data_IF_997988147689
#
_entry.id   IF_997988147689
#
_cell.length_a   1.000
_cell.length_b   1.000
_cell.length_c   1.000
_cell.angle_alpha   90.00
_cell.angle_beta   90.00
_cell.angle_gamma   90.00
#
_symmetry.space_group_name_H-M   'P 1'
#
loop_
_entity.id
_entity.type
_entity.pdbx_description
1 polymer ?
#
# COMPACT_ATOMS: atom_id res chain seq x y z
N UNK A 1 -2.94 -8.60 -13.92
CA UNK A 1 -4.04 -7.23 -13.88
C UNK A 1 -3.68 -6.11 -14.15
N UNK A 2 -4.19 -5.64 -15.17
CA UNK A 2 -3.77 -3.79 -14.96
C UNK A 2 -4.41 -2.86 -13.73
N UNK A 3 -3.31 -1.90 -13.56
CA UNK A 3 -3.84 -0.85 -12.43
C UNK A 3 -5.31 -0.15 -12.91
N UNK A 4 -5.71 0.28 -14.05
CA UNK A 4 -7.13 0.28 -14.57
C UNK A 4 -7.98 -0.19 -14.71
N UNK A 5 -7.67 -2.13 -13.80
CA UNK A 5 -8.51 -2.87 -13.50
C UNK A 5 -9.00 -2.80 -12.35
N UNK A 6 -7.90 -2.58 -11.39
CA UNK A 6 -7.94 -2.65 -9.64
C UNK A 6 -9.05 -2.02 -9.29
N UNK A 7 -10.31 -2.63 -9.32
CA UNK A 7 -11.32 -2.16 -8.40
C UNK A 7 -11.22 -2.05 -6.58
N UNK A 8 -10.62 -1.26 -6.57
CA UNK A 8 -10.47 -0.71 -5.32
C UNK A 8 -11.47 0.05 -4.71
N UNK A 9 -12.08 -0.86 -3.45
CA UNK A 9 -13.14 0.36 -3.30
C UNK A 9 -12.80 1.46 -2.58
N UNK A 10 -13.42 2.77 -2.93
CA UNK A 10 -13.36 3.84 -2.41
C UNK A 10 -12.16 4.81 -2.76
N UNK A 11 -11.08 4.14 -3.96
CA UNK A 11 -10.74 4.64 -4.69
C UNK A 11 -11.42 5.01 -6.11
N UNK A 12 -11.08 6.47 -6.41
CA UNK A 12 -11.22 6.77 -7.98
C UNK A 12 -10.53 6.41 -9.10
N UNK A 13 -9.74 5.82 -9.41
CA UNK A 13 -8.78 5.28 -10.31
C UNK A 13 -7.77 5.86 -10.97
N UNK A 14 -7.19 7.37 -10.11
CA UNK A 14 -6.46 8.76 -10.29
C UNK A 14 -5.55 9.15 -9.35
N UNK A 15 -5.78 9.29 -7.83
CA UNK A 15 -5.43 9.54 -7.37
C UNK A 15 -4.25 8.62 -6.89
N UNK A 16 -3.18 9.11 -6.39
CA UNK A 16 -2.00 8.71 -5.74
C UNK A 16 -1.41 9.63 -4.79
N UNK A 17 -1.11 9.03 -4.01
CA UNK A 17 -0.21 10.16 -3.23
C UNK A 17 1.13 9.56 -2.85
N UNK A 18 1.63 8.47 -3.31
CA UNK A 18 2.80 8.62 -3.36
C UNK A 18 3.74 7.99 -4.16
N UNK A 19 4.92 7.74 -5.34
CA UNK A 19 5.09 6.81 -5.58
C UNK A 19 6.63 6.59 -5.45
N UNK A 20 7.15 5.79 -5.48
CA UNK A 20 8.44 5.57 -5.12
C UNK A 20 8.91 4.43 -6.02
N UNK A 21 10.03 4.72 -7.23
CA UNK A 21 10.72 3.29 -7.88
C UNK A 21 11.57 2.92 -7.21
N UNK A 22 11.48 1.29 -7.55
CA UNK A 22 12.46 0.49 -6.91
C UNK A 22 12.67 -0.92 -7.76
N UNK A 23 13.90 -0.90 -8.33
CA UNK A 23 14.51 -1.22 -9.09
C UNK A 23 13.64 -1.20 -10.84
N UNK A 24 12.81 -2.19 -11.08
CA UNK A 24 12.21 -1.99 -12.40
C UNK A 24 10.33 -1.87 -12.13
N UNK A 25 9.96 -1.84 -10.87
CA UNK A 25 8.80 -1.50 -10.54
C UNK A 25 8.53 -0.15 -9.81
N UNK A 26 7.57 0.14 -9.80
CA UNK A 26 6.96 1.76 -9.07
C UNK A 26 5.79 1.00 -8.09
N UNK A 27 6.33 1.40 -6.84
CA UNK A 27 5.18 1.26 -5.40
C UNK A 27 4.21 2.59 -5.75
N UNK A 28 3.23 2.42 -5.67
CA UNK A 28 2.16 3.44 -5.62
C UNK A 28 0.87 3.22 -4.34
N UNK A 29 1.15 4.23 -3.26
CA UNK A 29 0.37 4.29 -2.43
C UNK A 29 -1.09 4.96 -2.95
N UNK A 30 -2.05 4.09 -3.20
CA UNK A 30 -2.86 5.02 -3.67
C UNK A 30 -3.87 5.54 -2.55
N UNK A 31 -5.02 6.87 -3.03
CA UNK A 31 -5.18 7.73 -2.45
C UNK A 31 -7.36 7.38 -2.36
N UNK A 32 -6.99 6.47 -1.18
CA UNK A 32 -8.66 5.89 -0.59
C UNK A 32 -9.28 7.63 0.25
N UNK A 33 -10.85 7.86 -0.55
CA UNK A 33 -11.44 8.26 0.04
C UNK A 33 -11.55 8.51 1.39
N UNK A 34 -11.00 9.33 2.65
CA UNK A 34 -11.09 9.30 3.79
C UNK A 34 -12.00 9.56 4.33
N UNK A 35 -13.05 10.26 3.52
CA UNK A 35 -14.30 10.94 4.08
C UNK A 35 -15.44 9.70 4.47
N UNK A 36 -15.37 8.71 3.82
CA UNK A 36 -15.58 7.50 3.95
C UNK A 36 -15.73 6.77 4.88
N UNK A 37 -16.28 6.28 6.19
CA UNK A 37 -16.04 5.57 6.86
C UNK A 37 -16.23 3.92 6.59
N UNK A 38 -15.28 3.64 6.72
CA UNK A 38 -14.80 1.95 6.23
C UNK A 38 -14.72 0.73 7.21
N UNK A 39 -15.13 0.13 7.13
CA UNK A 39 -15.37 -0.80 8.48
C UNK A 39 -14.50 -1.96 7.53
N UNK A 40 -13.63 -1.82 7.27
CA UNK A 40 -12.57 -2.86 6.40
C UNK A 40 -11.18 -2.37 6.06
N UNK A 41 -10.50 -3.56 5.85
CA UNK A 41 -8.96 -3.27 5.73
C UNK A 41 -9.15 -2.70 3.81
N UNK A 42 -8.50 -1.87 3.20
CA UNK A 42 -8.37 -1.48 2.18
C UNK A 42 -6.97 -1.92 1.50
N UNK A 43 -6.67 -2.55 0.64
CA UNK A 43 -5.02 -2.58 0.62
C UNK A 43 -5.18 -1.93 -0.75
N UNK A 44 -4.31 -0.77 -0.38
CA UNK A 44 -4.27 0.61 -1.06
C UNK A 44 -2.65 0.80 -1.29
N UNK A 45 -1.94 -0.29 -1.01
CA UNK A 45 -0.28 -0.30 -1.40
C UNK A 45 -0.31 -1.26 -2.25
N UNK A 46 0.90 -1.24 -3.15
CA UNK A 46 0.77 -2.06 -4.62
C UNK A 46 1.83 -1.87 -5.35
N UNK A 47 2.48 -2.54 -6.12
CA UNK A 47 3.82 -2.11 -7.16
C UNK A 47 3.16 -2.07 -8.90
N UNK A 48 3.51 -2.18 -9.57
CA UNK A 48 3.14 -1.75 -10.78
C UNK A 48 4.49 -2.03 -11.39
N UNK A 49 4.74 -2.93 -13.00
CA UNK A 49 5.41 -2.75 -13.57
C UNK A 49 5.80 -1.87 -14.29
N UNK A 50 6.75 -2.25 -15.79
CA UNK A 50 6.85 -0.88 -16.76
C UNK A 50 5.93 -0.98 -17.95
N UNK A 51 4.71 -1.98 -17.91
CA UNK A 51 3.92 -2.16 -18.52
C UNK A 51 2.20 -1.76 -18.18
N UNK A 52 2.79 -1.48 -16.78
CA UNK A 52 1.13 -0.88 -15.96
C UNK A 52 0.84 -2.03 -15.25
N UNK A 53 1.33 -3.13 -15.63
CA UNK A 53 0.82 -4.69 -14.59
C UNK A 53 1.28 -4.73 -12.95
N UNK A 54 -0.13 -4.44 -12.30
CA UNK A 54 0.29 -5.12 -10.77
C UNK A 54 1.01 -6.08 -11.09
N UNK A 55 2.06 -5.77 -9.83
CA UNK A 55 3.03 -6.98 -9.84
C UNK A 55 2.83 -7.90 -8.52
N UNK A 56 2.79 -6.85 -7.30
CA UNK A 56 2.30 -7.09 -6.33
C UNK A 56 1.22 -6.24 -5.42
N UNK A 57 0.26 -6.54 -4.48
CA UNK A 57 -0.33 -6.01 -3.62
C UNK A 57 0.22 -6.40 -2.34
N UNK A 58 0.18 -5.34 -1.58
CA UNK A 58 0.83 -5.40 -0.34
C UNK A 58 -0.13 -6.14 1.00
N UNK A 59 0.00 -6.96 1.58
CA UNK A 59 -0.24 -7.34 2.94
C UNK A 59 -0.45 -6.37 4.13
N UNK A 60 -1.76 -6.46 4.77
CA UNK A 60 -2.03 -5.70 5.75
C UNK A 60 -1.64 -6.17 7.41
N UNK A 61 -1.02 -5.69 8.21
CA UNK A 61 -1.10 -6.20 9.27
C UNK A 61 -2.56 -6.58 10.02
N UNK A 62 -2.79 -7.79 10.98
CA UNK A 62 -3.61 -8.52 11.33
C UNK A 62 -3.93 -7.84 12.61
N UNK A 63 -3.23 -6.87 13.06
CA UNK A 63 -3.73 -5.86 14.39
C UNK A 63 -4.83 -4.94 13.87
N UNK A 64 -4.98 -4.36 12.53
CA UNK A 64 -6.08 -3.56 12.87
C UNK A 64 -7.10 -3.77 12.23
N UNK A 65 -8.06 -4.06 12.66
CA UNK A 65 -9.87 -3.91 12.39
C UNK A 65 -10.28 -3.84 11.32
N UNK A 66 -10.20 -2.40 10.41
CA UNK A 66 -10.59 -1.69 9.67
C UNK A 66 -8.61 -0.89 8.99
N UNK A 67 -8.86 0.13 8.02
CA UNK A 67 -7.86 0.89 7.59
C UNK A 67 -6.85 0.65 6.47
N UNK A 68 -6.18 1.46 5.98
CA UNK A 68 -5.27 1.32 5.23
C UNK A 68 -4.34 2.11 5.54
N UNK A 69 -3.17 1.67 4.25
CA UNK A 69 -1.55 2.54 4.41
C UNK A 69 -1.83 4.33 4.24
N UNK A 70 -1.16 5.08 5.45
CA UNK A 70 -1.43 6.51 5.09
C UNK A 70 0.04 7.26 4.44
N UNK A 71 0.99 6.41 4.81
CA UNK A 71 2.11 6.90 4.50
C UNK A 71 3.33 5.49 4.43
N UNK A 72 4.14 5.80 3.25
CA UNK A 72 5.12 4.92 2.62
C UNK A 72 6.13 6.25 2.41
N UNK A 73 7.62 4.97 3.40
CA UNK A 73 8.64 5.43 3.18
C UNK A 73 9.72 4.02 2.32
N UNK A 74 10.85 4.70 1.79
CA UNK A 74 11.86 3.30 1.12
C UNK A 74 12.81 3.67 2.32
N UNK A 75 13.29 2.88 2.90
CA UNK A 75 14.87 2.81 3.89
C UNK A 75 15.35 1.84 3.67
N UNK A 76 16.45 1.97 3.02
CA UNK A 76 17.39 0.80 2.05
C UNK A 76 17.01 0.27 1.45
N UNK A 77 16.77 -1.23 1.67
CA UNK A 77 16.20 -2.23 0.97
C UNK A 77 14.30 -2.51 1.16
N UNK A 78 14.16 -1.83 2.44
CA UNK A 78 12.91 -2.24 2.92
C UNK A 78 11.58 -1.24 3.03
N UNK A 79 10.79 -1.45 2.65
CA UNK A 79 9.59 -0.81 2.67
C UNK A 79 8.72 -0.07 4.07
N UNK A 80 8.61 1.17 4.52
CA UNK A 80 8.08 1.17 5.59
C UNK A 80 6.48 1.66 5.11
N UNK A 81 5.80 1.56 5.95
CA UNK A 81 4.35 1.76 5.80
C UNK A 81 3.35 1.94 6.65
N UNK A 82 2.89 3.37 7.43
CA UNK A 82 2.04 3.46 8.80
C UNK A 82 0.79 2.93 7.61
N UNK A 83 -0.44 2.79 8.82
CA UNK A 83 -1.91 1.99 8.77
C UNK A 83 -2.07 2.72 10.49
N UNK A 84 -2.96 3.70 10.80
CA UNK A 84 -3.24 4.01 12.05
C UNK A 84 -1.86 4.32 12.94
N UNK A 85 -1.58 3.90 14.18
CA UNK A 85 -0.61 3.77 14.84
C UNK A 85 0.34 2.69 14.72
N UNK A 86 0.24 1.90 13.52
CA UNK A 86 0.82 0.82 13.13
C UNK A 86 2.04 0.75 12.27
N UNK A 87 3.18 0.37 12.52
CA UNK A 87 4.42 0.67 11.27
C UNK A 87 4.91 -0.56 10.88
N UNK A 88 4.28 -1.01 9.75
CA UNK A 88 4.58 -1.74 9.06
C UNK A 88 5.81 -2.14 8.56
N UNK A 89 6.82 -3.26 8.23
CA UNK A 89 7.91 -2.99 7.33
C UNK A 89 7.25 -4.51 6.18
N UNK A 90 8.25 -4.10 5.27
CA UNK A 90 6.86 -4.74 3.95
C UNK A 90 8.13 -5.00 3.14
N UNK A 91 8.70 -6.41 2.21
CA UNK A 91 9.36 -6.68 0.88
C UNK A 91 9.03 -5.96 0.03
N UNK A 92 10.02 -4.77 -0.50
CA UNK A 92 9.57 -4.01 -1.43
C UNK A 92 9.29 -4.74 -2.96
N UNK A 93 9.50 -6.06 -2.62
CA UNK A 93 10.00 -7.37 -3.88
C UNK A 93 8.90 -7.88 -3.75
N UNK A 94 8.22 -8.62 -2.95
CA UNK A 94 6.92 -9.02 -3.14
C UNK A 94 5.86 -8.51 -2.18
N UNK A 95 5.66 -7.65 -1.60
CA UNK A 95 4.60 -6.80 -0.75
C UNK A 95 3.76 -7.98 0.25
N UNK A 96 5.13 -8.54 0.96
CA UNK A 96 4.93 -9.25 2.06
C UNK A 96 5.01 -8.51 3.63
N UNK A 97 4.28 -8.90 4.31
CA UNK A 97 4.90 -7.89 5.46
C UNK A 97 5.73 -8.97 6.44
N UNK A 98 6.21 -8.03 6.47
CA UNK A 98 7.94 -8.94 7.08
C UNK A 98 7.78 -8.47 9.28
N UNK A 99 7.26 -7.51 8.99
CA UNK A 99 7.39 -6.90 10.79
C UNK A 99 6.04 -5.49 10.94
N UNK A 100 5.36 -6.07 11.95
CA UNK A 100 4.82 -5.09 12.63
C UNK A 100 4.77 -4.42 13.72
N UNK A 101 4.63 -2.94 14.27
CA UNK A 101 5.31 -2.39 15.61
C UNK A 101 4.25 -1.25 15.54
N UNK A 102 3.67 -1.27 17.10
CA UNK A 102 3.39 -0.42 17.35
C UNK A 102 3.69 1.00 17.81
N UNK A 103 3.53 2.29 17.05
CA UNK A 103 4.28 3.34 16.63
C UNK A 103 3.21 4.64 17.99
N UNK A 104 3.59 4.98 18.76
CA UNK A 104 2.51 5.72 19.99
C UNK A 104 2.72 7.31 19.61
#
# INVERSE_FOLDING_TARGET
>A
MKLSEYALKNWNGRNIITTISFKEIKILLLDVNQNMITWELLKNLLAIGSNGNIVWIADLPDSEMFGYYLEIKLNENQLLAWIGSTLCTIDPNTGELLKQQFVK
#
